data_IF_737563980743
#
_entry.id   IF_737563980743
#
_cell.length_a   1.000
_cell.length_b   1.000
_cell.length_c   1.000
_cell.angle_alpha   90.00
_cell.angle_beta   90.00
_cell.angle_gamma   90.00
#
_symmetry.space_group_name_H-M   'P 1'
#
loop_
_entity.id
_entity.type
_entity.pdbx_description
1 polymer ?
#
# COMPACT_ATOMS: atom_id res chain seq x y z
N UNK A 1 -24.08 -2.44 18.93
CA UNK A 1 -23.91 -2.00 18.85
C UNK A 1 -23.82 -1.24 18.63
N UNK A 2 -23.30 -0.68 19.20
CA UNK A 2 -23.01 0.25 19.28
C UNK A 2 -22.40 0.65 19.56
N UNK A 3 -22.24 1.15 19.99
CA UNK A 3 -21.48 1.88 20.75
C UNK A 3 -20.06 1.60 20.23
N UNK A 4 -20.26 0.82 19.49
CA UNK A 4 -19.62 0.57 18.57
C UNK A 4 -19.50 1.67 17.29
N UNK A 5 -19.87 2.59 17.38
CA UNK A 5 -19.36 3.58 16.33
C UNK A 5 -17.90 4.37 16.45
N UNK A 6 -17.52 4.37 17.75
CA UNK A 6 -16.03 4.83 18.09
C UNK A 6 -14.80 3.70 17.39
N UNK A 7 -15.70 2.56 17.59
CA UNK A 7 -14.54 1.24 17.25
C UNK A 7 -14.55 1.37 15.79
N UNK A 8 -15.55 1.88 15.12
CA UNK A 8 -15.53 1.12 13.53
C UNK A 8 -14.83 2.17 13.47
N UNK A 9 -14.97 3.18 13.54
CA UNK A 9 -13.69 4.68 13.06
C UNK A 9 -12.67 4.32 13.29
N UNK A 10 -11.75 3.69 14.83
CA UNK A 10 -10.86 3.22 14.89
C UNK A 10 -10.15 2.00 14.12
N UNK A 11 -11.23 1.42 13.40
CA UNK A 11 -10.89 0.35 12.31
C UNK A 11 -10.70 0.86 10.85
N UNK A 12 -11.10 2.20 10.39
CA UNK A 12 -10.65 2.11 9.74
C UNK A 12 -9.41 2.42 8.62
N UNK A 13 -9.01 2.12 8.00
CA UNK A 13 -7.49 2.09 7.41
C UNK A 13 -6.55 1.41 7.83
N UNK A 14 -7.43 -0.05 8.15
CA UNK A 14 -6.42 -0.83 8.87
C UNK A 14 -5.64 -1.69 8.30
N UNK A 15 -5.97 -2.02 6.25
CA UNK A 15 -5.23 -2.69 5.73
C UNK A 15 -4.00 -2.83 4.99
N UNK A 16 -3.08 -3.19 4.93
CA UNK A 16 -1.99 -3.18 4.05
C UNK A 16 -1.88 -3.85 2.70
N UNK A 17 -1.93 -3.46 1.94
CA UNK A 17 -1.87 -4.76 0.86
C UNK A 17 -0.68 -4.54 0.07
N UNK A 18 0.02 -5.34 -0.12
CA UNK A 18 1.07 -5.89 -1.36
C UNK A 18 1.08 -7.31 -2.22
N UNK A 19 1.11 -6.49 -3.53
CA UNK A 19 0.92 -6.97 -4.93
C UNK A 19 2.26 -6.86 -5.24
N UNK A 20 2.28 -8.22 -5.65
CA UNK A 20 3.35 -8.71 -6.58
C UNK A 20 4.12 -10.11 -6.02
N UNK A 21 4.90 -10.80 -6.83
CA UNK A 21 5.88 -12.16 -6.26
C UNK A 21 6.57 -11.84 -5.45
N UNK A 22 7.67 -10.70 -5.83
CA UNK A 22 9.13 -10.80 -4.65
C UNK A 22 8.65 -9.94 -3.51
N UNK A 23 7.89 -9.04 -3.27
CA UNK A 23 7.52 -8.18 -1.89
C UNK A 23 6.61 -9.48 -1.16
N UNK A 24 5.49 -10.57 -2.02
CA UNK A 24 5.06 -11.39 -1.32
C UNK A 24 5.72 -12.26 -0.40
N UNK A 25 7.16 -12.38 -0.97
CA UNK A 25 8.02 -13.36 0.03
C UNK A 25 7.80 -13.41 1.29
N UNK A 26 7.85 -14.61 1.87
CA UNK A 26 7.24 -14.75 3.42
C UNK A 26 8.35 -14.58 3.90
N UNK A 27 9.89 -14.16 3.51
CA UNK A 27 10.94 -13.91 4.34
C UNK A 27 10.92 -12.68 5.39
N UNK A 28 9.69 -11.85 5.36
CA UNK A 28 9.24 -10.61 6.17
C UNK A 28 8.08 -11.42 7.23
N UNK A 29 8.01 -11.20 8.26
CA UNK A 29 6.86 -11.71 9.01
C UNK A 29 5.34 -10.74 9.02
N UNK A 30 4.29 -10.99 8.65
CA UNK A 30 3.08 -9.94 8.81
C UNK A 30 3.52 -8.94 10.20
N UNK A 31 3.73 -9.88 11.57
CA UNK A 31 3.77 -9.23 12.68
C UNK A 31 4.73 -7.67 12.44
N UNK A 32 5.88 -7.80 11.94
CA UNK A 32 7.08 -6.82 11.14
C UNK A 32 6.58 -5.56 10.66
N UNK A 33 5.80 -5.75 9.55
CA UNK A 33 5.20 -5.25 8.80
C UNK A 33 3.60 -4.62 9.30
N UNK A 34 3.27 -4.61 10.22
CA UNK A 34 2.44 -4.35 11.56
C UNK A 34 2.53 -4.00 12.66
N UNK A 35 3.40 -3.12 13.05
CA UNK A 35 3.74 -2.91 14.38
C UNK A 35 3.06 -1.84 15.04
N UNK A 36 1.85 -1.56 14.22
CA UNK A 36 0.92 -0.57 14.76
C UNK A 36 -0.64 -1.65 15.18
N UNK A 37 -1.01 -1.62 16.30
CA UNK A 37 -2.00 -2.64 16.73
C UNK A 37 -3.16 -2.61 15.67
N UNK A 38 -3.60 -3.49 15.06
CA UNK A 38 -4.85 -3.12 14.60
C UNK A 38 -4.73 -3.69 13.36
N UNK A 39 -3.51 -3.37 12.47
CA UNK A 39 -3.26 -3.05 11.11
C UNK A 39 -3.10 -4.80 10.57
N UNK A 40 -3.60 -5.32 9.60
CA UNK A 40 -3.35 -6.69 8.72
C UNK A 40 -2.89 -6.33 7.41
N UNK A 41 -1.94 -7.20 6.94
CA UNK A 41 -1.66 -7.02 5.68
C UNK A 41 -1.87 -8.50 4.93
N UNK A 42 -2.41 -8.32 3.97
CA UNK A 42 -3.05 -8.76 2.82
C UNK A 42 -1.82 -9.07 1.49
N UNK A 43 -1.51 -10.18 1.48
CA UNK A 43 -0.70 -10.22 0.17
C UNK A 43 -1.09 -10.95 -1.47
N UNK A 44 -1.51 -10.19 -2.52
CA UNK A 44 -1.74 -10.56 -3.93
C UNK A 44 -0.50 -11.18 -4.46
N UNK A 45 -0.63 -12.07 -5.08
CA UNK A 45 0.05 -12.58 -6.47
C UNK A 45 -0.42 -11.82 -7.42
N UNK A 46 -1.70 -11.89 -8.07
CA UNK A 46 -2.11 -11.40 -9.07
C UNK A 46 -2.90 -10.31 -8.95
N UNK A 47 -2.30 -9.07 -9.41
CA UNK A 47 -3.26 -7.62 -9.56
C UNK A 47 -4.65 -7.49 -9.70
N UNK A 48 -5.06 -8.31 -10.41
CA UNK A 48 -6.33 -7.95 -10.64
C UNK A 48 -7.24 -8.49 -9.75
N UNK A 49 -6.73 -9.43 -8.59
CA UNK A 49 -7.14 -9.86 -7.59
C UNK A 49 -7.20 -8.95 -6.25
N UNK A 50 -6.18 -8.54 -6.04
CA UNK A 50 -5.63 -7.06 -5.58
C UNK A 50 -6.86 -6.27 -5.31
N UNK A 51 -6.57 -5.74 -6.94
CA UNK A 51 -7.96 -4.41 -7.54
C UNK A 51 -9.22 -5.11 -6.93
N UNK A 52 -10.13 -6.34 -7.49
CA UNK A 52 -11.59 -6.61 -6.77
C UNK A 52 -11.44 -6.01 -5.39
N UNK A 53 -10.94 -6.93 -4.80
CA UNK A 53 -10.70 -7.04 -3.02
C UNK A 53 -10.98 -5.68 -2.88
N UNK A 54 -9.65 -4.53 -3.05
CA UNK A 54 -9.92 -3.44 -2.66
C UNK A 54 -11.19 -2.39 -3.30
N UNK A 55 -11.68 -3.15 -4.35
CA UNK A 55 -12.94 -1.99 -4.74
C UNK A 55 -14.01 -2.56 -3.55
N UNK A 56 -14.02 -3.41 -3.09
CA UNK A 56 -14.96 -4.19 -2.00
C UNK A 56 -14.66 -3.40 -0.29
N UNK A 57 -13.38 -3.45 -0.13
CA UNK A 57 -12.81 -2.92 0.73
C UNK A 57 -12.13 -1.63 1.27
N UNK A 58 -12.68 -0.67 -0.01
CA UNK A 58 -11.78 0.11 -0.42
C UNK A 58 -11.20 1.56 0.99
N UNK A 59 -12.44 1.42 1.85
CA UNK A 59 -12.32 2.30 2.97
C UNK A 59 -11.29 1.83 4.49
N UNK A 60 -11.23 0.25 4.15
CA UNK A 60 -10.23 -0.39 5.24
C UNK A 60 -8.70 -0.51 4.46
N UNK A 61 -8.80 0.24 3.51
CA UNK A 61 -7.30 0.01 3.00
C UNK A 61 -6.40 1.23 3.53
N UNK A 62 -5.17 1.30 4.02
CA UNK A 62 -4.47 2.42 4.29
C UNK A 62 -3.25 2.33 3.74
N UNK A 63 -2.64 1.62 2.88
CA UNK A 63 -1.56 1.72 2.41
C UNK A 63 -1.80 0.40 1.21
N UNK A 64 -1.39 0.37 0.20
CA UNK A 64 -0.95 -0.67 -0.80
C UNK A 64 0.53 -0.32 -1.49
N UNK A 65 1.12 -1.63 -1.57
CA UNK A 65 2.83 -1.61 -1.98
C UNK A 65 2.31 -2.31 -3.00
N UNK A 66 2.84 -2.26 -4.65
CA UNK A 66 2.62 -2.51 -5.74
C UNK A 66 3.92 -3.03 -6.44
N UNK A 67 4.47 -4.02 -6.97
CA UNK A 67 5.41 -3.97 -8.15
C UNK A 67 5.10 -3.35 -9.21
N UNK A 68 6.00 -2.58 -10.29
CA UNK A 68 5.66 -2.28 -11.20
C UNK A 68 5.83 -3.14 -12.08
N UNK A 69 5.81 -3.98 -12.55
CA UNK A 69 6.00 -5.08 -13.80
C UNK A 69 5.10 -6.36 -13.06
N UNK A 70 3.68 -6.55 -13.78
CA UNK A 70 2.84 -7.41 -13.24
C UNK A 70 2.13 -7.86 -14.53
N UNK A 71 1.86 -9.12 -14.43
CA UNK A 71 0.73 -9.69 -15.47
C UNK A 71 -0.56 -8.42 -15.88
N UNK A 72 -1.31 -8.62 -16.74
CA UNK A 72 -2.12 -7.71 -17.19
C UNK A 72 -2.29 -6.40 -16.40
N UNK A 73 -2.25 -6.33 -15.62
CA UNK A 73 -1.87 -4.63 -14.95
C UNK A 73 -1.03 -4.57 -14.32
N UNK A 74 -0.18 -3.52 -14.54
CA UNK A 74 1.33 -2.71 -13.92
C UNK A 74 1.01 -2.12 -12.55
N UNK A 75 2.08 -1.64 -11.94
CA UNK A 75 2.11 -1.25 -10.51
C UNK A 75 1.58 0.23 -10.74
N UNK A 76 2.06 1.26 -11.91
CA UNK A 76 1.09 2.23 -12.19
C UNK A 76 -0.17 2.54 -12.52
N UNK A 77 -0.52 1.61 -13.48
CA UNK A 77 -2.28 1.29 -13.70
C UNK A 77 -2.76 0.68 -12.40
N UNK A 78 -2.69 0.43 -11.66
CA UNK A 78 -2.94 -0.56 -10.63
C UNK A 78 -2.81 0.92 -9.29
N UNK A 79 -2.45 1.60 -8.98
CA UNK A 79 -2.09 2.47 -7.80
C UNK A 79 -2.64 3.77 -8.57
N UNK A 80 -2.96 4.10 -9.50
CA UNK A 80 -3.72 5.19 -10.53
C UNK A 80 -4.75 4.89 -10.20
N UNK A 81 -5.47 3.56 -10.29
CA UNK A 81 -6.92 3.10 -10.10
C UNK A 81 -7.53 3.10 -8.79
N UNK A 82 -6.34 2.62 -7.65
CA UNK A 82 -6.99 2.94 -6.30
C UNK A 82 -7.03 4.47 -6.26
N UNK A 83 -6.19 5.18 -6.17
CA UNK A 83 -5.75 6.92 -6.03
C UNK A 83 -7.74 7.28 -6.75
N UNK A 84 -8.12 6.88 -7.34
CA UNK A 84 -9.37 7.14 -8.29
C UNK A 84 -10.19 6.75 -7.31
N UNK A 85 -10.29 5.46 -6.88
CA UNK A 85 -11.03 4.69 -5.91
C UNK A 85 -11.06 5.63 -4.34
N UNK A 86 -10.04 5.46 -4.00
CA UNK A 86 -9.75 6.40 -2.69
C UNK A 86 -8.68 6.61 -1.86
N UNK A 87 -8.80 8.61 -2.97
CA UNK A 87 -7.64 8.69 -2.59
C UNK A 87 -6.55 8.89 -0.79
N UNK A 88 -7.36 8.50 0.14
CA UNK A 88 -7.10 8.60 1.04
C UNK A 88 -5.80 7.42 1.37
N UNK A 89 -5.85 6.13 0.34
CA UNK A 89 -5.29 5.34 0.80
C UNK A 89 -3.80 5.32 0.36
N UNK A 90 -2.79 5.36 1.01
CA UNK A 90 -1.58 5.65 0.83
C UNK A 90 -0.69 4.96 -0.33
N UNK A 91 0.14 4.92 -1.08
CA UNK A 91 0.49 3.87 -2.04
C UNK A 91 1.92 4.06 -2.16
N UNK A 92 2.52 2.77 -2.70
CA UNK A 92 4.01 2.87 -2.67
C UNK A 92 4.51 1.76 -3.87
N UNK A 93 5.26 2.30 -4.93
CA UNK A 93 5.73 1.64 -5.99
C UNK A 93 6.68 0.55 -5.66
N UNK A 94 6.86 -0.22 -6.12
CA UNK A 94 8.18 -0.82 -6.29
C UNK A 94 9.09 -1.25 -7.75
N UNK A 95 10.19 -1.09 -7.97
CA UNK A 95 10.51 -1.26 -9.28
C UNK A 95 12.29 -1.96 -8.91
N UNK A 96 12.60 -2.16 -9.90
CA UNK A 96 13.68 -3.29 -10.28
C UNK A 96 15.01 -2.53 -10.50
N UNK A 97 14.75 -1.29 -11.09
CA UNK A 97 15.92 -0.58 -11.71
C UNK A 97 15.76 1.04 -11.03
N UNK A 98 16.71 1.71 -10.85
CA UNK A 98 16.31 3.72 -10.80
C UNK A 98 15.56 3.92 -12.01
N UNK A 99 14.60 4.33 -11.68
CA UNK A 99 13.76 4.36 -13.09
C UNK A 99 13.45 5.39 -12.62
N UNK A 100 14.02 6.54 -13.99
CA UNK A 100 13.62 7.93 -13.90
C UNK A 100 12.91 8.11 -15.11
N UNK A 101 11.69 7.28 -15.16
CA UNK A 101 10.49 7.68 -16.01
C UNK A 101 9.92 8.48 -15.68
N UNK A 102 9.56 9.74 -16.97
CA UNK A 102 8.50 10.69 -16.16
C UNK A 102 7.65 10.77 -16.28
N UNK A 103 6.92 9.45 -16.29
CA UNK A 103 5.41 9.05 -15.88
C UNK A 103 5.33 8.85 -14.46
N UNK A 104 6.64 8.18 -13.74
CA UNK A 104 6.88 8.12 -12.55
C UNK A 104 6.97 9.10 -12.18
N UNK A 105 7.58 10.60 -12.42
CA UNK A 105 7.99 11.64 -11.80
C UNK A 105 6.52 12.40 -11.55
N UNK A 106 5.67 12.09 -12.81
CA UNK A 106 4.60 13.22 -12.68
C UNK A 106 3.31 12.66 -11.66
N UNK A 107 3.65 10.92 -11.93
CA UNK A 107 2.75 10.33 -10.58
C UNK A 107 2.54 10.92 -9.58
N UNK A 108 4.15 10.90 -8.97
CA UNK A 108 4.86 11.38 -7.49
C UNK A 108 4.49 12.70 -7.38
N UNK A 109 4.62 13.37 -8.36
CA UNK A 109 4.40 14.78 -8.34
C UNK A 109 2.73 14.82 -7.69
N UNK A 110 2.10 14.49 -8.87
CA UNK A 110 0.76 14.21 -8.27
C UNK A 110 0.19 13.23 -6.99
N UNK A 111 1.05 13.03 -6.22
CA UNK A 111 0.84 12.13 -4.89
C UNK A 111 -0.36 10.69 -5.54
N UNK A 112 0.48 10.34 -6.68
CA UNK A 112 -0.57 9.09 -7.38
C UNK A 112 0.51 8.13 -6.50
N UNK A 113 1.61 8.34 -6.85
CA UNK A 113 2.64 7.47 -5.81
C UNK A 113 3.68 7.71 -4.77
N UNK A 114 3.02 7.38 -3.25
CA UNK A 114 3.65 8.31 -2.48
C UNK A 114 5.05 8.34 -1.56
N UNK A 115 5.23 6.91 -2.63
CA UNK A 115 6.81 6.30 -1.81
C UNK A 115 6.95 5.19 -3.07
N UNK A 116 8.65 5.03 -2.97
CA UNK A 116 8.88 4.20 -3.95
C UNK A 116 10.39 3.16 -3.23
N UNK A 117 10.83 2.04 -3.74
CA UNK A 117 11.20 1.70 -2.98
C UNK A 117 11.75 0.45 -4.22
N UNK A 118 13.28 0.58 -4.69
CA UNK A 118 14.08 0.11 -5.77
C UNK A 118 14.53 -1.64 -4.92
N UNK A 119 14.29 -2.84 -5.92
CA UNK A 119 14.88 -3.65 -5.72
C UNK A 119 16.09 -3.77 -5.81
N UNK A 120 16.86 -5.11 -5.07
CA UNK A 120 16.43 -5.59 -4.29
C UNK A 120 15.83 -5.18 -2.99
N UNK A 121 15.27 -5.55 -2.58
CA UNK A 121 14.20 -4.49 -1.71
C UNK A 121 14.96 -5.56 0.17
N UNK A 122 15.22 -4.75 0.74
CA UNK A 122 15.83 -5.27 2.74
C UNK A 122 14.59 -5.52 3.05
N UNK A 123 14.50 -6.43 4.11
CA UNK A 123 13.66 -6.34 5.28
C UNK A 123 13.27 -5.33 5.81
N UNK A 124 14.49 -4.67 6.55
CA UNK A 124 14.26 -3.11 6.85
C UNK A 124 14.04 -2.31 6.12
N UNK A 125 13.94 -2.00 4.99
CA UNK A 125 14.14 -1.12 4.24
C UNK A 125 12.17 -1.09 3.62
N UNK A 126 11.50 -2.00 4.28
CA UNK A 126 9.96 -2.44 3.48
C UNK A 126 9.07 -2.03 4.78
N UNK A 127 10.24 -2.41 6.21
CA UNK A 127 9.26 -2.04 7.14
C UNK A 127 9.56 -0.64 7.65
N UNK A 128 10.29 -0.28 6.94
CA UNK A 128 10.48 1.69 7.49
C UNK A 128 9.94 2.44 6.73
N UNK A 129 9.31 1.63 5.52
CA UNK A 129 8.39 2.52 4.52
C UNK A 129 7.10 2.34 4.97
N UNK A 130 6.93 1.14 5.54
CA UNK A 130 5.33 1.10 5.88
C UNK A 130 5.05 1.99 7.13
N UNK A 131 6.14 1.89 7.80
CA UNK A 131 5.73 2.34 9.28
C UNK A 131 5.99 4.14 8.76
N UNK A 132 6.62 4.58 8.04
CA UNK A 132 6.73 5.65 7.66
C UNK A 132 5.29 6.36 6.87
N UNK A 133 4.58 5.44 6.04
CA UNK A 133 3.27 5.80 5.45
C UNK A 133 2.26 5.88 6.39
N UNK A 134 2.12 4.65 7.43
CA UNK A 134 1.64 4.77 8.42
C UNK A 134 1.31 5.76 9.65
N UNK A 135 2.69 6.37 9.76
CA UNK A 135 3.03 7.77 10.39
C UNK A 135 2.17 8.95 9.95
N UNK A 136 2.36 8.80 8.54
CA UNK A 136 1.45 10.38 8.11
C UNK A 136 0.20 10.28 7.95
N UNK A 137 -0.34 8.16 7.63
CA UNK A 137 -2.14 8.74 8.42
C UNK A 137 -2.24 9.06 9.63
N UNK A 138 -1.15 8.87 10.36
CA UNK A 138 -1.83 8.66 11.73
C UNK A 138 -1.90 10.17 12.31
N UNK A 139 -0.76 11.14 11.38
CA UNK A 139 -0.59 12.40 11.27
C UNK A 139 -1.80 12.95 11.25
N UNK A 140 -2.39 12.45 9.73
CA UNK A 140 -3.46 12.89 9.25
C UNK A 140 -4.74 13.35 10.02
N UNK A 141 -4.94 12.08 10.49
CA UNK A 141 -6.21 11.66 11.11
C UNK A 141 -6.28 11.81 12.31
N UNK A 142 -5.74 12.98 13.52
CA UNK A 142 -5.38 13.40 14.01
C UNK A 142 -5.93 14.95 14.27
N UNK A 143 -6.33 15.01 13.28
CA UNK A 143 -7.25 16.53 13.04
C UNK A 143 -8.90 15.89 13.09
#
# INVERSE_FOLDING_TARGET
>A
MFYLKGVCRLNQNKTIGIVGYEIGNPQISDDKLCSTEGMKVLRFTEPVNALEHFKMNRNDYALIISDLRMPVINGMQLLKTIKDLNPSTRTVLTTDFDYDSKLIQDYTKKQIINGMLQKPIQPHELVTEVDKQIDIIKSTNKK
#
